data_IF_882193255701
#
_entry.id   IF_882193255701
#
_cell.length_a   1.000
_cell.length_b   1.000
_cell.length_c   1.000
_cell.angle_alpha   90.00
_cell.angle_beta   90.00
_cell.angle_gamma   90.00
#
_symmetry.space_group_name_H-M   'P 1'
#
loop_
_entity.id
_entity.type
_entity.pdbx_description
1 polymer ?
#
# COMPACT_ATOMS: atom_id res chain seq x y z
N UNK A 1 -5.64 6.70 -7.47
CA UNK A 1 -7.02 7.29 -8.28
C UNK A 1 -8.07 7.50 -7.65
N UNK A 2 -9.42 8.28 -8.14
CA UNK A 2 -10.30 8.91 -7.16
C UNK A 2 -10.99 7.73 -6.21
N UNK A 3 -10.42 6.74 -6.23
CA UNK A 3 -11.68 5.59 -5.70
C UNK A 3 -10.87 5.13 -4.87
N UNK A 4 -9.37 4.97 -4.65
CA UNK A 4 -8.29 4.27 -4.14
C UNK A 4 -7.95 5.46 -2.78
N UNK A 5 -7.87 5.27 -1.49
CA UNK A 5 -7.20 6.00 -0.03
C UNK A 5 -5.69 6.38 -0.89
N UNK A 6 -5.49 7.65 -0.37
CA UNK A 6 -3.96 8.10 -0.54
C UNK A 6 -3.36 6.94 0.27
N UNK A 7 -3.51 5.77 0.82
CA UNK A 7 -3.07 4.91 1.22
C UNK A 7 -1.80 4.93 0.97
N UNK A 8 -1.86 3.94 -0.19
CA UNK A 8 -0.78 3.22 -1.32
C UNK A 8 0.24 4.25 -1.87
N UNK A 9 0.04 5.66 -1.89
CA UNK A 9 1.00 6.89 -2.60
C UNK A 9 1.83 7.05 -0.78
N UNK A 10 1.38 6.96 0.13
CA UNK A 10 1.78 7.73 1.38
C UNK A 10 3.29 6.09 1.39
N UNK A 11 2.51 4.96 1.79
CA UNK A 11 3.42 4.06 1.81
C UNK A 11 4.61 3.61 0.32
N UNK A 12 4.59 3.91 -0.69
CA UNK A 12 5.19 4.54 -1.89
C UNK A 12 6.43 5.46 -1.48
N UNK A 13 5.95 6.82 -1.34
CA UNK A 13 6.44 7.69 -0.77
C UNK A 13 7.50 7.56 0.57
N UNK A 14 7.56 6.93 1.94
CA UNK A 14 7.74 6.37 2.39
C UNK A 14 8.80 5.30 2.04
N UNK A 15 8.61 4.26 1.81
CA UNK A 15 9.48 3.41 0.57
C UNK A 15 11.02 4.30 -0.20
N UNK A 16 9.99 5.59 -1.09
CA UNK A 16 11.55 6.33 -1.61
C UNK A 16 11.92 6.75 -1.09
N UNK A 17 11.65 7.08 0.17
CA UNK A 17 12.55 8.27 0.81
C UNK A 17 13.59 7.30 1.33
N UNK A 18 13.24 6.15 1.85
CA UNK A 18 14.52 5.13 2.43
C UNK A 18 15.48 4.35 1.39
N UNK A 19 14.77 4.75 0.46
CA UNK A 19 15.63 4.26 -0.98
C UNK A 19 16.71 5.49 -1.10
N UNK A 20 16.15 6.62 -1.22
CA UNK A 20 17.04 8.15 -1.48
C UNK A 20 17.95 7.76 -0.36
N UNK A 21 17.79 7.80 1.26
CA UNK A 21 18.68 8.09 1.92
C UNK A 21 19.47 6.56 2.16
N UNK A 22 19.52 5.61 1.47
CA UNK A 22 20.54 4.35 1.06
C UNK A 22 21.12 4.65 -0.28
N UNK A 23 21.03 6.19 -1.06
CA UNK A 23 21.54 6.27 -1.99
C UNK A 23 21.03 5.23 -3.70
N UNK A 24 19.90 5.02 -3.31
CA UNK A 24 19.23 3.61 -4.43
C UNK A 24 18.39 4.48 -5.55
N UNK A 25 18.99 4.23 -6.54
CA UNK A 25 18.26 5.21 -7.94
C UNK A 25 16.82 4.76 -7.88
N UNK A 26 15.70 5.33 -8.12
CA UNK A 26 14.13 5.31 -7.96
C UNK A 26 13.50 5.77 -9.07
N UNK A 27 12.33 5.17 -9.55
CA UNK A 27 11.18 6.20 -10.34
C UNK A 27 9.98 5.76 -10.15
N UNK A 28 8.70 6.64 -10.34
CA UNK A 28 7.66 6.60 -10.34
C UNK A 28 7.01 6.27 -11.61
N UNK A 29 6.28 4.60 -11.75
CA UNK A 29 5.82 4.82 -13.28
C UNK A 29 3.89 5.49 -12.41
N UNK A 30 3.71 6.09 -13.78
CA UNK A 30 2.19 6.36 -13.31
C UNK A 30 1.95 5.72 -14.70
N UNK A 31 0.90 5.02 -14.49
CA UNK A 31 0.47 4.27 -15.44
C UNK A 31 -1.27 4.56 -15.96
N UNK A 32 -1.81 5.32 -15.02
CA UNK A 32 -3.25 5.65 -15.24
C UNK A 32 -3.28 7.07 -14.43
N UNK A 33 -2.64 7.59 -13.65
CA UNK A 33 -3.01 8.86 -13.35
C UNK A 33 -2.02 10.04 -13.19
N UNK A 34 -2.31 11.44 -13.73
CA UNK A 34 -1.47 12.78 -13.34
C UNK A 34 -1.40 12.62 -12.08
N UNK A 35 -0.40 12.00 -11.36
CA UNK A 35 -0.20 12.36 -9.88
C UNK A 35 1.31 13.21 -10.28
N UNK A 36 0.90 15.08 -10.10
CA UNK A 36 2.04 15.66 -9.81
C UNK A 36 2.38 15.20 -8.31
N UNK A 37 3.55 14.78 -8.28
CA UNK A 37 4.46 15.08 -6.74
C UNK A 37 5.51 15.88 -7.30
N UNK A 38 5.86 17.00 -6.89
CA UNK A 38 6.50 18.18 -6.78
C UNK A 38 7.87 17.47 -6.41
N UNK A 39 8.13 16.63 -5.86
CA UNK A 39 9.18 16.33 -5.28
C UNK A 39 10.09 15.00 -5.91
N UNK A 40 9.23 14.18 -6.60
CA UNK A 40 9.92 12.63 -7.34
C UNK A 40 10.02 12.74 -8.66
N UNK A 41 10.98 11.92 -9.03
CA UNK A 41 10.90 11.41 -10.39
C UNK A 41 10.14 10.88 -11.18
N UNK A 42 8.88 11.07 -11.88
CA UNK A 42 8.41 10.02 -12.30
C UNK A 42 8.51 10.16 -13.87
N UNK A 43 8.12 8.40 -14.56
CA UNK A 43 7.98 8.56 -16.08
C UNK A 43 6.68 7.69 -16.15
N UNK A 44 5.92 8.50 -17.09
CA UNK A 44 4.71 7.73 -17.74
C UNK A 44 5.25 6.54 -18.47
N UNK A 45 4.31 5.69 -18.19
CA UNK A 45 4.92 4.25 -19.22
C UNK A 45 5.21 4.12 -20.49
N UNK A 46 4.39 5.30 -21.25
CA UNK A 46 4.40 5.72 -22.90
C UNK A 46 5.76 6.03 -23.31
N UNK A 47 6.17 6.80 -22.37
CA UNK A 47 7.81 7.40 -22.24
C UNK A 47 8.87 6.57 -21.40
N UNK A 48 8.40 5.36 -21.09
CA UNK A 48 9.81 4.39 -20.58
C UNK A 48 10.31 3.29 -21.74
N UNK A 49 11.82 4.50 -22.15
CA UNK A 49 12.51 3.88 -22.49
C UNK A 49 13.07 2.42 -22.60
N UNK A 50 12.85 1.42 -23.36
CA UNK A 50 13.05 0.32 -23.69
C UNK A 50 14.28 -0.15 -23.10
N UNK A 51 15.52 0.79 -23.25
CA UNK A 51 16.73 0.47 -22.54
C UNK A 51 17.08 0.64 -20.99
N UNK A 52 15.60 1.51 -20.56
CA UNK A 52 16.06 1.30 -19.53
C UNK A 52 16.03 0.13 -18.02
N UNK A 53 16.79 -0.83 -17.81
CA UNK A 53 16.94 -2.01 -17.29
C UNK A 53 16.81 -1.35 -15.11
N UNK A 54 15.56 -2.46 -15.26
CA UNK A 54 15.30 -2.16 -13.53
C UNK A 54 15.61 -3.56 -13.29
N UNK A 55 16.33 -3.46 -11.71
CA UNK A 55 16.52 -4.86 -10.90
C UNK A 55 15.66 -4.96 -10.15
N UNK A 56 14.85 -4.11 -9.87
CA UNK A 56 12.66 -4.64 -9.23
C UNK A 56 12.13 -3.82 -9.70
N UNK A 57 10.61 -3.78 -9.68
CA UNK A 57 9.67 -3.66 -10.04
C UNK A 57 8.54 -3.86 -8.98
N UNK A 58 8.40 -2.57 -8.15
CA UNK A 58 7.74 -3.14 -6.89
C UNK A 58 6.53 -2.15 -7.25
N UNK A 59 4.73 -2.87 -7.06
CA UNK A 59 4.03 -2.72 -7.50
C UNK A 59 2.97 -2.77 -6.11
N UNK A 60 2.06 -1.73 -5.87
CA UNK A 60 1.41 -1.23 -5.19
C UNK A 60 0.16 -0.80 -5.29
N UNK A 61 -0.90 -1.52 -6.07
CA UNK A 61 -1.79 -1.14 -7.04
C UNK A 61 -2.40 -2.49 -7.07
N UNK A 62 -4.20 -1.89 -6.35
CA UNK A 62 -4.89 -3.34 -6.47
C UNK A 62 -5.66 -3.70 -7.82
N UNK A 63 -5.32 -2.87 -8.64
CA UNK A 63 -6.25 -2.92 -9.94
C UNK A 63 -5.47 -3.43 -10.97
N UNK A 64 -3.77 -3.48 -10.63
CA UNK A 64 -2.82 -3.92 -11.90
C UNK A 64 -3.29 -5.25 -11.70
N UNK A 65 -3.12 -5.45 -13.43
CA UNK A 65 -3.20 -6.55 -14.20
C UNK A 65 -2.58 -7.25 -14.66
N UNK A 66 -2.32 -8.68 -14.96
CA UNK A 66 -1.43 -9.07 -15.81
C UNK A 66 -0.75 -8.59 -17.07
N UNK A 67 -1.86 -7.81 -18.14
CA UNK A 67 -1.82 -6.97 -19.45
C UNK A 67 -1.05 -5.67 -19.05
N UNK A 68 -1.03 -5.42 -17.49
CA UNK A 68 -0.13 -4.15 -17.69
C UNK A 68 1.07 -4.04 -17.17
N UNK A 69 1.20 -5.36 -16.91
CA UNK A 69 3.06 -6.14 -16.48
C UNK A 69 3.31 -6.37 -17.57
N UNK A 70 2.76 -6.82 -18.68
CA UNK A 70 3.55 -7.22 -20.11
C UNK A 70 3.47 -6.48 -21.01
N UNK A 71 2.36 -5.14 -21.03
CA UNK A 71 2.95 -3.72 -21.32
C UNK A 71 4.50 -3.12 -21.01
N UNK A 72 5.05 -3.35 -20.26
CA UNK A 72 5.99 -3.08 -19.19
C UNK A 72 7.35 -3.68 -20.20
N UNK A 73 7.47 -4.99 -20.37
CA UNK A 73 8.07 -6.26 -21.05
C UNK A 73 9.56 -5.51 -20.25
N UNK A 74 9.79 -5.80 -19.15
CA UNK A 74 10.16 -5.56 -18.16
C UNK A 74 11.43 -6.74 -17.74
N UNK A 75 12.79 -7.19 -17.92
CA UNK A 75 13.10 -8.21 -17.14
C UNK A 75 13.63 -8.13 -15.90
N UNK A 76 12.55 -7.55 -15.04
CA UNK A 76 13.00 -7.20 -13.40
C UNK A 76 12.67 -8.63 -12.35
N UNK A 77 12.85 -8.50 -11.38
CA UNK A 77 12.08 -9.16 -10.05
C UNK A 77 10.87 -8.28 -9.59
N UNK A 78 9.61 -8.82 -9.32
CA UNK A 78 8.68 -8.40 -9.03
C UNK A 78 8.31 -8.29 -7.61
N UNK A 79 8.15 -6.91 -7.05
CA UNK A 79 7.97 -7.47 -5.53
C UNK A 79 6.29 -6.65 -5.67
N UNK A 80 5.61 -7.20 -4.73
CA UNK A 80 3.90 -6.68 -4.47
C UNK A 80 4.11 -6.13 -3.15
N UNK A 81 3.03 -5.42 -2.76
CA UNK A 81 2.24 -5.02 -1.72
C UNK A 81 1.26 -5.79 -2.07
N UNK A 82 0.49 -6.96 -0.77
CA UNK A 82 -0.76 -6.76 -0.78
C UNK A 82 -1.35 -7.68 0.76
N UNK A 83 -2.63 -6.51 0.38
CA UNK A 83 -3.06 -6.08 1.73
C UNK A 83 -4.66 -6.91 1.41
N UNK A 84 -4.89 -7.70 0.42
CA UNK A 84 -6.16 -8.84 0.28
C UNK A 84 -5.98 -10.24 0.03
N UNK A 85 -4.64 -10.55 0.02
CA UNK A 85 -4.12 -12.01 -0.07
C UNK A 85 -4.79 -11.81 -1.85
N UNK A 86 -4.68 -11.10 -2.30
CA UNK A 86 -5.08 -11.67 -4.00
C UNK A 86 -4.31 -13.04 -4.47
N UNK A 87 -5.49 -13.41 -5.15
CA UNK A 87 -5.44 -14.90 -5.59
C UNK A 87 -4.05 -15.23 -7.08
N UNK A 88 -4.01 -13.95 -7.96
CA UNK A 88 -3.21 -14.02 -8.56
C UNK A 88 -1.76 -13.00 -8.92
N UNK A 89 -0.86 -13.71 -9.05
CA UNK A 89 0.63 -12.71 -9.41
C UNK A 89 1.37 -13.01 -10.63
N UNK A 90 1.82 -11.89 -11.21
CA UNK A 90 2.96 -12.09 -12.23
C UNK A 90 4.05 -12.64 -11.70
N UNK A 91 4.86 -13.71 -11.96
CA UNK A 91 6.23 -13.74 -11.85
C UNK A 91 6.73 -13.16 -10.68
N UNK A 92 6.24 -13.31 -9.63
CA UNK A 92 6.16 -12.68 -7.80
C UNK A 92 7.65 -13.40 -7.64
N UNK A 93 8.85 -12.16 -7.75
CA UNK A 93 9.65 -12.81 -6.46
C UNK A 93 9.54 -12.56 -5.30
N UNK A 94 9.12 -11.21 -4.74
CA UNK A 94 8.87 -11.51 -3.42
C UNK A 94 7.36 -10.28 -3.13
N UNK A 95 6.34 -10.93 -2.55
CA UNK A 95 5.43 -10.53 -1.44
C UNK A 95 5.10 -9.87 -0.18
N UNK A 96 4.68 -9.16 -0.14
CA UNK A 96 4.81 -8.09 1.49
C UNK A 96 3.21 -8.44 1.32
N UNK A 97 2.91 -8.67 2.51
CA UNK A 97 1.65 -8.35 3.28
C UNK A 97 1.68 -8.08 4.73
N UNK A 98 1.74 -6.90 5.21
CA UNK A 98 1.68 -6.46 6.73
C UNK A 98 0.59 -6.81 7.67
N UNK A 99 -0.66 -7.40 6.91
CA UNK A 99 -2.03 -7.40 7.79
C UNK A 99 -1.64 -7.94 8.88
N UNK A 100 -2.00 -8.08 10.04
CA UNK A 100 -1.87 -8.81 11.23
C UNK A 100 -2.08 -10.61 10.88
N UNK A 101 -3.33 -10.71 10.21
CA UNK A 101 -4.09 -11.75 9.92
C UNK A 101 -3.12 -12.54 8.35
N UNK A 102 -1.92 -11.92 8.20
CA UNK A 102 -1.49 -12.59 7.31
C UNK A 102 -0.63 -13.51 7.34
N UNK A 103 -0.85 -14.87 6.45
CA UNK A 103 0.02 -15.94 7.20
C UNK A 103 -0.02 -17.01 5.62
N UNK A 104 1.52 -17.65 5.78
CA UNK A 104 1.71 -18.92 4.67
C UNK A 104 0.42 -19.56 4.28
N UNK A 105 -0.50 -19.45 4.84
CA UNK A 105 -2.00 -20.60 4.07
C UNK A 105 -2.36 -19.65 3.39
N UNK A 106 -2.05 -18.66 3.33
CA UNK A 106 -3.15 -17.35 2.30
C UNK A 106 -2.45 -17.48 0.97
N UNK A 107 -0.83 -17.69 0.75
CA UNK A 107 -0.66 -18.08 -0.41
C UNK A 107 -0.35 -19.34 -0.71
N UNK A 108 -0.44 -20.48 -0.26
CA UNK A 108 -0.79 -21.86 -1.02
C UNK A 108 -0.99 -22.12 -2.14
N UNK A 109 -1.47 -21.24 -2.88
CA UNK A 109 -1.50 -21.40 -4.32
C UNK A 109 -0.70 -20.52 -5.54
N UNK A 110 0.99 -20.61 -4.32
CA UNK A 110 2.12 -20.14 -4.93
C UNK A 110 2.24 -21.54 -5.21
N UNK A 111 2.99 -22.00 -6.32
CA UNK A 111 3.49 -23.37 -6.37
C UNK A 111 5.06 -23.55 -6.41
N UNK A 112 5.52 -22.50 -6.45
CA UNK A 112 6.90 -21.64 -6.64
C UNK A 112 7.49 -21.69 -5.45
N UNK A 113 8.06 -22.51 -4.87
CA UNK A 113 8.93 -22.09 -3.47
C UNK A 113 10.00 -21.31 -3.28
N UNK A 114 10.69 -20.62 -4.82
CA UNK A 114 11.85 -19.34 -4.46
C UNK A 114 10.81 -18.11 -4.39
N UNK A 115 9.34 -17.93 -4.08
CA UNK A 115 8.98 -16.65 -4.26
C UNK A 115 9.17 -16.13 -2.65
N UNK A 116 9.28 -15.50 -2.40
CA UNK A 116 9.99 -14.71 -0.47
C UNK A 116 8.68 -14.21 0.13
N UNK A 117 7.95 -14.41 1.05
CA UNK A 117 7.01 -13.99 1.51
C UNK A 117 7.39 -13.39 2.61
N UNK A 118 6.94 -12.17 2.77
CA UNK A 118 7.46 -11.48 4.34
C UNK A 118 5.68 -10.99 4.83
N UNK A 119 5.58 -11.72 5.76
CA UNK A 119 4.16 -11.63 6.33
C UNK A 119 3.98 -11.05 7.22
N UNK A 120 3.04 -10.23 8.22
CA UNK A 120 2.34 -9.84 9.17
C UNK A 120 2.87 -8.36 9.91
N UNK A 121 2.00 -7.93 11.24
CA UNK A 121 2.97 -6.66 11.03
C UNK A 121 4.25 -6.03 11.26
N UNK A 122 4.91 -7.02 11.89
CA UNK A 122 6.39 -6.46 11.33
C UNK A 122 7.19 -5.87 10.06
N UNK A 123 6.23 -5.78 9.02
CA UNK A 123 6.29 -5.80 7.56
C UNK A 123 5.55 -4.42 7.34
N UNK A 124 4.93 -3.80 8.10
CA UNK A 124 4.00 -2.52 7.64
C UNK A 124 5.18 -1.49 7.66
N UNK A 125 4.80 -0.60 6.56
CA UNK A 125 5.79 0.22 6.19
C UNK A 125 4.96 1.72 7.12
N UNK A 126 5.37 1.58 8.42
CA UNK A 126 4.48 2.67 8.87
C UNK A 126 5.61 3.62 9.80
N UNK A 127 5.55 5.01 10.06
CA UNK A 127 5.73 5.90 10.58
C UNK A 127 5.68 5.76 11.61
N UNK A 128 6.19 4.75 12.43
CA UNK A 128 6.12 4.65 14.33
C UNK A 128 7.11 5.24 14.64
N UNK A 129 6.21 6.67 15.23
CA UNK A 129 6.83 7.69 16.68
C UNK A 129 6.23 6.81 18.14
N UNK A 130 7.35 7.02 18.95
CA UNK A 130 7.25 6.68 20.27
C UNK A 130 5.90 7.89 20.82
N UNK A 131 4.84 7.78 21.10
CA UNK A 131 4.35 8.25 21.59
C UNK A 131 3.72 7.96 22.62
N UNK A 132 3.72 9.00 23.83
CA UNK A 132 3.39 8.36 24.93
C UNK A 132 2.05 8.46 25.33
N UNK A 133 1.79 7.32 25.79
CA UNK A 133 0.23 6.63 26.41
C UNK A 133 0.06 7.55 27.50
N UNK A 134 -0.58 8.14 27.25
CA UNK A 134 -1.58 9.26 28.31
C UNK A 134 -2.57 7.52 28.64
N UNK A 135 -2.49 6.89 29.97
CA UNK A 135 -3.63 6.19 30.45
C UNK A 135 -5.29 6.78 30.62
N UNK A 136 -5.10 8.20 30.92
CA UNK A 136 -6.58 8.63 31.47
C UNK A 136 -7.30 9.24 29.66
N UNK A 137 -7.40 8.40 28.88
CA UNK A 137 -8.32 8.55 27.64
C UNK A 137 -9.33 8.44 28.07
N UNK A 138 -10.53 9.46 27.91
CA UNK A 138 -11.64 9.58 27.71
C UNK A 138 -12.67 9.85 26.57
N UNK A 139 -11.83 10.06 25.12
CA UNK A 139 -12.34 10.57 23.91
C UNK A 139 -12.03 9.48 22.99
N UNK A 140 -13.12 9.27 22.42
CA UNK A 140 -13.61 8.51 21.22
C UNK A 140 -12.72 8.85 19.68
N UNK A 141 -12.08 8.25 19.30
CA UNK A 141 -11.70 8.70 17.81
C UNK A 141 -12.26 7.77 16.87
N UNK A 142 -13.27 8.38 15.56
CA UNK A 142 -13.64 7.93 14.74
C UNK A 142 -12.60 7.98 12.92
N UNK A 143 -12.27 6.74 13.38
CA UNK A 143 -11.45 6.90 11.81
C UNK A 143 -11.47 6.05 10.86
N UNK A 144 -12.73 5.93 9.69
CA UNK A 144 -12.79 5.32 8.89
C UNK A 144 -11.85 5.34 7.37
N UNK A 145 -10.57 5.89 7.45
CA UNK A 145 -9.83 5.67 6.75
C UNK A 145 -9.53 7.22 6.13
N UNK A 146 -9.33 7.15 4.75
CA UNK A 146 -9.24 8.19 3.86
C UNK A 146 -10.12 9.19 3.47
N UNK A 147 -10.73 8.49 3.16
CA UNK A 147 -12.36 8.60 2.60
C UNK A 147 -13.42 7.69 3.08
N UNK A 148 -14.76 8.66 3.73
CA UNK A 148 -15.83 7.62 4.43
C UNK A 148 -16.39 6.62 3.02
N UNK A 149 -15.88 6.24 2.27
CA UNK A 149 -16.84 5.77 1.06
C UNK A 149 -18.48 5.64 1.27
N UNK A 150 -18.54 4.74 2.37
CA UNK A 150 -19.91 4.13 2.97
C UNK A 150 -20.57 5.18 3.53
N UNK A 151 -20.22 6.33 3.39
CA UNK A 151 -20.41 7.14 5.11
C UNK A 151 -21.20 6.46 6.12
N UNK A 152 -20.24 6.27 6.69
CA UNK A 152 -20.79 5.05 7.71
C UNK A 152 -20.34 6.28 9.38
N UNK A 153 -19.37 7.32 9.30
CA UNK A 153 -19.17 8.54 10.42
C UNK A 153 -20.53 8.64 11.00
N UNK A 154 -21.06 9.44 10.08
CA UNK A 154 -23.10 9.41 10.36
C UNK A 154 -23.95 9.14 11.19
N UNK A 155 -23.84 7.78 10.28
CA UNK A 155 -24.62 6.30 10.71
C UNK A 155 -23.94 6.31 12.37
N UNK A 156 -22.67 6.17 12.36
CA UNK A 156 -22.42 5.69 14.18
C UNK A 156 -22.25 6.62 14.70
N UNK A 157 -22.38 8.10 14.30
CA UNK A 157 -22.62 8.90 15.43
C UNK A 157 -23.80 8.44 15.99
N UNK A 158 -24.96 8.99 14.91
CA UNK A 158 -26.51 8.67 15.58
C UNK A 158 -26.34 7.42 15.88
N UNK A 159 -25.89 6.41 15.74
CA UNK A 159 -26.00 5.05 16.88
C UNK A 159 -25.76 5.69 18.40
N UNK A 160 -24.04 6.43 18.56
CA UNK A 160 -23.98 6.61 19.58
C UNK A 160 -24.93 7.63 20.75
N UNK A 161 -25.45 8.55 19.86
CA UNK A 161 -26.29 9.10 20.42
C UNK A 161 -27.44 8.56 20.64
N UNK A 162 -27.92 7.58 19.82
CA UNK A 162 -28.91 6.58 20.93
C UNK A 162 -28.81 5.77 21.94
N UNK A 163 -27.02 5.30 21.90
CA UNK A 163 -26.66 5.10 23.14
C UNK A 163 -26.36 5.96 24.56
N UNK A 164 -26.73 7.21 24.31
CA UNK A 164 -26.63 8.07 25.25
C UNK A 164 -25.10 8.20 25.44
N UNK A 165 -24.04 7.96 24.17
CA UNK A 165 -22.75 8.29 24.90
C UNK A 165 -22.46 9.64 25.25
N UNK A 166 -21.60 9.40 26.39
CA UNK A 166 -21.42 11.24 26.55
C UNK A 166 -19.93 11.73 26.62
N UNK A 167 -19.29 10.90 25.88
CA UNK A 167 -17.93 11.63 25.75
C UNK A 167 -17.49 11.98 24.41
N UNK A 168 -16.46 12.97 24.77
CA UNK A 168 -15.91 13.89 23.50
C UNK A 168 -15.51 12.40 22.82
N UNK A 169 -16.54 13.12 21.40
CA UNK A 169 -15.88 12.43 19.98
C UNK A 169 -15.01 12.99 19.01
N UNK A 170 -14.13 12.45 18.71
CA UNK A 170 -12.59 13.03 17.63
C UNK A 170 -12.67 12.77 16.22
#
# INVERSE_FOLDING_TARGET
>A
TKKSGKGHLIRCLKLAKNLKEKNINFFFLDIKDNIKINTIKYIKIENLNKNIKFKYVVIDDYNFNYNDITKLNLNSKYIYFDDYNRKKFYRPYLIINGSPSANKKNYKFLKNNNIRLLLGQKYQILNIQKVKINKNRSNLLLCFGFVDEKNLIPKFIKWLKKIRYNKKIL
#
